data_IF_049116104939
#
_entry.id   IF_049116104939
#
_cell.length_a   1.000
_cell.length_b   1.000
_cell.length_c   1.000
_cell.angle_alpha   90.00
_cell.angle_beta   90.00
_cell.angle_gamma   90.00
#
_symmetry.space_group_name_H-M   'P 1'
#
loop_
_entity.id
_entity.type
_entity.pdbx_description
1 polymer ?
#
# COMPACT_ATOMS: atom_id res chain seq x y z
N UNK A 1 4.03 -22.69 11.39
CA UNK A 1 3.29 -21.58 10.62
C UNK A 1 3.62 -20.33 10.98
N UNK A 2 4.45 -20.17 9.30
CA UNK A 2 5.22 -18.75 9.39
C UNK A 2 3.85 -17.70 9.14
N UNK A 3 4.16 -16.53 10.15
CA UNK A 3 3.55 -15.53 9.56
C UNK A 3 3.56 -14.91 8.30
N UNK A 4 2.77 -15.68 7.16
CA UNK A 4 2.69 -15.27 5.73
C UNK A 4 2.08 -13.73 5.54
N UNK A 5 1.23 -12.83 6.32
CA UNK A 5 0.69 -11.87 6.46
C UNK A 5 1.15 -10.83 6.74
N UNK A 6 1.57 -9.98 6.37
CA UNK A 6 2.21 -9.05 6.50
C UNK A 6 1.88 -7.11 6.55
N UNK A 7 1.73 -6.49 7.52
CA UNK A 7 0.74 -4.91 7.30
C UNK A 7 2.19 -4.40 6.87
N UNK A 8 2.07 -3.50 6.03
CA UNK A 8 3.21 -2.37 5.51
C UNK A 8 2.00 -1.16 5.19
N UNK A 9 2.79 0.28 5.90
CA UNK A 9 2.46 1.60 5.33
C UNK A 9 3.42 1.79 3.80
N UNK A 10 2.64 2.28 2.89
CA UNK A 10 3.10 2.97 2.05
C UNK A 10 4.18 4.24 2.44
N UNK A 11 5.08 4.39 1.47
CA UNK A 11 5.76 5.99 1.52
C UNK A 11 5.87 6.89 0.17
N UNK A 12 5.91 7.71 0.05
CA UNK A 12 6.14 8.59 -1.14
C UNK A 12 4.93 8.83 -1.70
N UNK A 13 3.35 9.33 -1.03
CA UNK A 13 2.09 9.09 -1.44
C UNK A 13 1.93 10.56 -1.56
N UNK A 14 2.75 11.25 -1.10
CA UNK A 14 2.86 12.93 -1.40
C UNK A 14 2.89 13.03 -2.64
N UNK A 15 3.98 12.97 -3.41
CA UNK A 15 4.51 13.51 -4.62
C UNK A 15 3.71 12.76 -5.69
N UNK A 16 3.31 13.64 -6.70
CA UNK A 16 2.67 13.28 -7.92
C UNK A 16 3.70 11.76 -9.29
N UNK A 17 2.83 11.48 -9.93
CA UNK A 17 3.34 10.54 -10.85
C UNK A 17 4.01 11.12 -11.98
N UNK A 18 5.21 10.49 -12.43
CA UNK A 18 5.57 10.95 -13.67
C UNK A 18 4.87 11.93 -14.82
N UNK A 19 3.79 10.57 -15.14
CA UNK A 19 2.89 10.64 -15.81
C UNK A 19 1.54 11.76 -15.58
N UNK A 20 2.32 12.84 -14.96
CA UNK A 20 1.05 14.08 -13.63
C UNK A 20 -0.10 13.53 -13.62
N UNK A 21 -0.34 12.19 -13.21
CA UNK A 21 -1.25 11.74 -12.10
C UNK A 21 -0.97 11.90 -10.78
N UNK A 22 -2.00 12.34 -9.90
CA UNK A 22 -1.88 12.72 -8.20
C UNK A 22 -1.81 10.86 -7.76
N UNK A 23 -0.81 10.83 -7.20
CA UNK A 23 -0.86 9.79 -6.51
C UNK A 23 -2.20 9.82 -5.04
N UNK A 24 -2.43 10.85 -4.43
CA UNK A 24 -3.06 11.18 -3.45
C UNK A 24 -4.94 10.98 -4.03
N UNK A 25 -4.63 11.22 -5.46
CA UNK A 25 -6.55 11.57 -5.95
C UNK A 25 -6.70 10.09 -6.02
N UNK A 26 -5.68 9.01 -6.72
CA UNK A 26 -5.23 7.58 -6.99
C UNK A 26 -5.67 6.81 -5.92
N UNK A 27 -5.39 7.47 -4.62
CA UNK A 27 -5.27 6.77 -3.46
C UNK A 27 -6.67 7.24 -2.50
N UNK A 28 -7.45 8.32 -2.70
CA UNK A 28 -8.75 8.28 -2.28
C UNK A 28 -9.91 7.66 -2.96
N UNK A 29 -9.36 7.12 -4.25
CA UNK A 29 -10.22 6.26 -5.51
C UNK A 29 -9.95 4.88 -4.84
N UNK A 30 -8.69 4.02 -4.17
CA UNK A 30 -9.00 3.32 -3.31
C UNK A 30 -10.04 2.85 -2.63
N UNK A 31 -10.44 1.59 -2.18
CA UNK A 31 -10.99 1.33 -1.07
C UNK A 31 -10.03 -0.16 -0.16
N UNK A 32 -10.70 -0.28 1.00
CA UNK A 32 -10.10 -1.61 1.84
C UNK A 32 -10.55 -2.79 1.29
N UNK A 33 -9.76 -3.63 1.12
CA UNK A 33 -10.12 -4.94 0.14
C UNK A 33 -9.53 -4.55 -1.12
N UNK A 34 -9.09 -3.79 -1.94
CA UNK A 34 -8.92 -3.91 -3.33
C UNK A 34 -7.91 -4.05 -3.43
N UNK A 35 -7.25 -4.83 -4.61
CA UNK A 35 -6.19 -5.66 -4.59
C UNK A 35 -4.98 -4.52 -5.15
N UNK A 36 -3.82 -5.03 -4.72
CA UNK A 36 -2.76 -3.66 -5.38
C UNK A 36 -1.63 -4.93 -5.86
N UNK A 37 -1.12 -4.13 -6.85
CA UNK A 37 0.50 -4.89 -7.33
C UNK A 37 1.58 -4.01 -7.00
N UNK A 38 2.61 -5.08 -6.78
CA UNK A 38 4.58 -4.82 -6.13
C UNK A 38 4.67 -4.64 -7.38
N UNK A 39 5.73 -3.69 -8.00
CA UNK A 39 6.45 -3.64 -9.07
C UNK A 39 7.99 -3.09 -8.81
N UNK A 40 8.96 -4.05 -9.15
CA UNK A 40 10.43 -4.06 -9.01
C UNK A 40 10.86 -2.56 -9.87
N UNK A 41 11.21 -1.65 -9.40
CA UNK A 41 12.25 -1.11 -10.13
C UNK A 41 13.76 -0.72 -9.73
N UNK A 42 14.07 -1.75 -10.44
CA UNK A 42 15.58 -1.68 -10.35
C UNK A 42 16.66 -0.34 -10.67
N UNK A 43 15.93 0.08 -11.53
CA UNK A 43 16.64 0.89 -12.59
C UNK A 43 16.37 2.56 -11.99
N UNK A 44 15.79 2.28 -10.86
CA UNK A 44 15.51 3.83 -9.93
C UNK A 44 16.56 4.45 -9.07
N UNK A 45 17.27 5.72 -9.93
CA UNK A 45 18.19 6.13 -9.51
C UNK A 45 18.49 6.55 -7.73
N UNK A 46 17.31 6.67 -7.32
CA UNK A 46 17.11 6.90 -6.07
C UNK A 46 18.05 5.79 -4.89
N UNK A 47 16.97 4.70 -5.47
CA UNK A 47 17.12 3.15 -4.58
C UNK A 47 16.96 2.02 -5.44
N UNK A 48 18.01 0.91 -6.04
CA UNK A 48 17.81 -0.42 -6.81
C UNK A 48 16.92 -1.06 -5.75
N UNK A 49 16.48 -1.13 -4.92
CA UNK A 49 15.60 -1.70 -4.12
C UNK A 49 14.16 -1.47 -4.06
N UNK A 50 14.04 -0.48 -5.00
CA UNK A 50 12.32 0.32 -4.96
C UNK A 50 11.80 -1.05 -5.32
N UNK A 51 10.22 -0.70 -4.94
CA UNK A 51 9.24 -1.52 -5.17
C UNK A 51 8.34 -0.68 -5.01
N UNK A 52 7.63 -0.31 -6.04
CA UNK A 52 6.31 1.05 -6.62
C UNK A 52 5.26 -0.36 -6.24
N UNK A 53 4.25 0.40 -5.29
CA UNK A 53 2.60 0.22 -5.75
C UNK A 53 1.94 1.08 -6.19
N UNK A 54 1.04 -0.57 -7.00
CA UNK A 54 0.33 0.34 -7.78
C UNK A 54 -1.05 -0.19 -7.67
N UNK A 55 -2.64 0.69 -7.92
CA UNK A 55 -3.57 0.06 -7.43
C UNK A 55 -4.16 -0.88 -8.16
N UNK A 56 -5.41 -1.57 -8.23
CA UNK A 56 -5.24 -2.35 -8.88
C UNK A 56 -6.00 -1.76 -10.51
N UNK A 57 -5.85 -0.89 -11.23
CA UNK A 57 -6.11 0.25 -12.11
C UNK A 57 -4.61 0.23 -12.80
N UNK A 58 -3.69 0.14 -12.57
CA UNK A 58 -2.29 -0.02 -12.45
C UNK A 58 -1.80 1.26 -12.50
N UNK A 59 -1.92 2.21 -11.58
CA UNK A 59 -2.05 3.78 -11.00
C UNK A 59 -0.59 3.83 -9.91
N UNK A 60 0.11 4.08 -9.47
CA UNK A 60 1.73 3.90 -8.88
C UNK A 60 0.67 5.03 -7.63
N UNK A 61 0.32 4.44 -6.67
CA UNK A 61 -0.02 5.25 -5.45
C UNK A 61 0.92 5.21 -4.33
N UNK A 62 2.67 4.60 -4.43
CA UNK A 62 3.21 4.83 -3.47
C UNK A 62 4.44 3.98 -3.76
N UNK A 63 5.41 3.41 -2.56
CA UNK A 63 6.81 2.93 -2.76
C UNK A 63 6.78 1.96 -1.35
N UNK A 64 7.21 0.80 -1.33
CA UNK A 64 7.17 0.19 -0.05
C UNK A 64 8.46 0.85 0.93
N UNK A 65 8.34 0.86 2.00
CA UNK A 65 9.94 1.44 2.93
C UNK A 65 11.25 0.64 2.06
N UNK A 66 12.54 1.63 1.96
CA UNK A 66 13.36 0.91 1.86
C UNK A 66 14.02 -0.63 2.31
N UNK A 67 13.41 -0.50 3.44
CA UNK A 67 13.75 -1.93 4.31
C UNK A 67 12.97 -3.38 4.12
N UNK A 68 11.72 -2.72 3.46
CA UNK A 68 10.60 -3.80 3.29
C UNK A 68 11.14 -3.70 1.73
N UNK A 69 11.24 -2.62 1.20
CA UNK A 69 11.27 -2.96 -0.21
C UNK A 69 13.00 -3.68 -0.88
N UNK A 70 13.36 -3.74 0.32
CA UNK A 70 15.01 -4.83 -0.29
C UNK A 70 14.49 -6.28 -0.07
N UNK A 71 13.62 -6.64 0.99
CA UNK A 71 13.51 -8.16 1.78
C UNK A 71 12.27 -8.05 0.16
N UNK A 72 11.13 -7.97 0.31
CA UNK A 72 10.42 -8.22 -0.77
C UNK A 72 10.66 -8.33 -2.07
N UNK A 73 11.22 -7.58 -2.83
CA UNK A 73 11.90 -7.46 -3.52
C UNK A 73 13.13 -8.78 -3.86
N UNK A 74 13.73 -8.84 -2.88
CA UNK A 74 14.56 -10.30 -3.28
C UNK A 74 13.25 -11.42 -3.00
N UNK A 75 11.83 -11.63 -2.57
CA UNK A 75 11.33 -12.68 -2.63
C UNK A 75 10.62 -12.52 -3.88
N UNK A 76 10.24 -11.55 -4.59
CA UNK A 76 9.49 -11.29 -5.85
C UNK A 76 10.65 -11.65 -7.10
N UNK A 77 12.05 -11.09 -6.92
CA UNK A 77 13.02 -11.74 -7.71
C UNK A 77 13.51 -13.33 -7.69
N UNK A 78 12.89 -13.94 -6.74
CA UNK A 78 12.92 -15.20 -6.35
C UNK A 78 11.88 -16.11 -7.06
N UNK A 79 10.66 -15.70 -7.64
CA UNK A 79 9.73 -15.94 -8.00
C UNK A 79 8.34 -16.58 -6.92
N UNK A 80 8.58 -15.89 -5.59
CA UNK A 80 7.60 -15.72 -4.70
C UNK A 80 6.25 -14.82 -5.53
N UNK A 81 5.11 -15.75 -5.26
CA UNK A 81 3.86 -15.22 -5.29
C UNK A 81 3.36 -13.87 -4.41
N UNK A 82 3.68 -13.30 -4.10
CA UNK A 82 3.47 -11.97 -3.48
C UNK A 82 2.53 -11.12 -3.75
N UNK A 83 1.14 -10.95 -2.72
CA UNK A 83 -0.21 -10.61 -3.37
C UNK A 83 -0.48 -9.50 -1.96
N UNK A 84 -1.46 -8.52 -2.76
CA UNK A 84 -1.37 -7.85 -1.20
C UNK A 84 -2.80 -7.06 -1.75
N UNK A 85 -3.34 -6.54 -0.53
CA UNK A 85 -4.47 -5.94 -0.69
C UNK A 85 -4.22 -4.18 -0.04
N UNK A 86 -5.21 -3.18 -0.07
CA UNK A 86 -5.56 -2.37 0.58
C UNK A 86 -5.84 -2.47 2.43
N UNK A 87 -5.09 -2.45 2.83
CA UNK A 87 -5.67 -2.70 4.71
C UNK A 87 -6.72 -1.14 4.99
N UNK A 88 -6.73 -0.54 4.83
CA UNK A 88 -7.01 0.89 5.38
C UNK A 88 -6.34 1.67 4.61
N UNK A 89 -7.13 3.14 4.86
CA UNK A 89 -6.44 4.79 4.05
C UNK A 89 -6.60 5.30 5.17
N UNK A 90 -5.47 6.36 5.66
CA UNK A 90 -5.93 7.09 6.61
C UNK A 90 -5.50 8.47 6.32
N UNK A 91 -6.26 9.32 6.90
CA UNK A 91 -6.54 10.79 6.42
C UNK A 91 -7.87 11.12 5.86
N UNK A 92 -8.49 9.88 5.01
CA UNK A 92 -9.82 10.13 4.67
C UNK A 92 -10.94 10.70 5.22
N UNK A 93 -10.68 10.75 6.31
CA UNK A 93 -11.72 11.84 7.17
C UNK A 93 -11.66 12.80 7.77
N UNK A 94 -10.17 13.84 7.28
CA UNK A 94 -9.68 15.27 7.53
C UNK A 94 -9.67 15.49 5.81
N UNK A 95 -10.38 16.98 6.14
CA UNK A 95 -10.09 17.83 4.94
C UNK A 95 -8.52 18.23 4.74
N UNK A 96 -8.15 18.13 3.69
CA UNK A 96 -6.82 18.76 3.14
C UNK A 96 -5.93 17.86 4.08
N UNK A 97 -5.86 16.74 4.23
CA UNK A 97 -4.87 15.43 4.65
C UNK A 97 -4.31 14.61 4.40
N UNK A 98 -2.73 14.54 3.53
CA UNK A 98 -2.41 13.46 3.19
C UNK A 98 -2.45 12.14 3.79
N UNK A 99 -3.59 11.37 2.51
CA UNK A 99 -3.60 10.13 3.20
C UNK A 99 -2.57 9.05 2.82
N UNK A 100 -2.52 8.70 3.96
CA UNK A 100 -1.50 7.32 4.25
C UNK A 100 -2.07 5.97 3.54
N UNK A 101 -1.67 5.55 3.06
CA UNK A 101 -2.07 3.98 2.49
C UNK A 101 -1.27 2.85 3.67
N UNK A 102 -2.16 2.05 4.11
CA UNK A 102 -2.03 0.77 5.13
C UNK A 102 -2.78 -0.59 4.43
N UNK A 103 -1.32 -1.41 3.91
CA UNK A 103 -1.50 -2.41 2.91
C UNK A 103 -0.83 -3.96 3.70
N UNK A 104 -1.88 -4.86 3.28
CA UNK A 104 -1.50 -6.00 3.80
C UNK A 104 -0.80 -6.73 2.93
N UNK A 105 -0.06 -7.76 2.78
CA UNK A 105 0.78 -8.65 1.68
C UNK A 105 0.50 -9.76 2.27
N UNK A 106 0.38 -11.01 1.62
CA UNK A 106 0.80 -12.33 1.86
C UNK A 106 1.53 -12.94 0.90
N UNK A 107 2.57 -13.76 1.35
CA UNK A 107 3.61 -14.34 0.29
C UNK A 107 3.46 -16.08 0.04
N UNK A 108 2.49 -16.29 0.59
CA UNK A 108 1.83 -17.89 0.10
C UNK A 108 1.04 -17.76 -1.19
N UNK A 109 1.15 -16.99 -1.85
CA UNK A 109 0.27 -16.78 -3.30
C UNK A 109 -1.14 -17.05 -3.21
N UNK A 110 -1.70 -16.46 -1.67
CA UNK A 110 -3.27 -16.59 -1.62
C UNK A 110 -3.75 -14.76 -1.43
N UNK A 111 -4.68 -14.34 -1.84
CA UNK A 111 -5.33 -12.78 -1.48
C UNK A 111 -5.13 -12.60 -0.12
N UNK A 112 -4.61 -11.87 0.60
CA UNK A 112 -4.88 -11.57 1.86
C UNK A 112 -5.86 -11.25 2.04
N UNK A 113 -6.44 -12.17 3.14
CA UNK A 113 -8.09 -11.56 3.67
C UNK A 113 -7.87 -10.30 4.25
N UNK A 114 -8.51 -9.11 4.13
CA UNK A 114 -9.40 -8.01 5.09
C UNK A 114 -9.63 -8.58 6.33
N UNK A 115 -8.65 -8.00 7.44
CA UNK A 115 -8.77 -8.35 8.75
C UNK A 115 -9.96 -7.09 8.90
N UNK A 116 -10.52 -8.01 10.60
CA UNK A 116 -11.33 -6.95 10.60
C UNK A 116 -10.92 -5.49 10.79
N UNK A 117 -12.31 -4.70 10.27
CA UNK A 117 -11.64 -2.88 9.87
C UNK A 117 -11.87 -2.67 11.48
N UNK A 118 -11.16 -2.34 12.10
CA UNK A 118 -10.45 -1.96 13.68
C UNK A 118 -11.54 -0.23 13.13
N UNK A 119 -11.99 0.09 13.81
CA UNK A 119 -13.45 1.69 13.30
C UNK A 119 -12.23 2.52 14.04
N UNK A 120 -11.93 3.24 12.91
CA UNK A 120 -10.94 4.28 13.46
C UNK A 120 -11.68 5.08 15.11
N UNK A 121 -10.78 5.60 15.95
CA UNK A 121 -11.09 5.77 16.70
C UNK A 121 -11.76 7.18 17.08
N UNK A 122 -11.28 8.06 15.59
CA UNK A 122 -12.11 9.35 15.49
C UNK A 122 -13.20 9.23 15.02
N UNK A 123 -14.12 7.97 14.57
CA UNK A 123 -15.63 8.32 14.13
C UNK A 123 -16.47 7.76 15.68
N UNK A 124 -16.04 7.26 16.40
CA UNK A 124 -16.45 7.16 17.98
C UNK A 124 -16.57 8.37 18.14
N UNK A 125 -16.11 9.67 18.46
CA UNK A 125 -15.76 10.63 19.01
C UNK A 125 -17.03 12.04 18.35
N UNK A 126 -17.90 11.13 17.38
CA UNK A 126 -18.88 11.60 16.54
C UNK A 126 -20.33 11.37 16.96
N UNK A 127 -20.63 9.98 17.27
CA UNK A 127 -21.16 9.28 17.62
C UNK A 127 -21.95 9.88 18.80
N UNK A 128 -21.20 10.33 20.10
CA UNK A 128 -21.93 10.36 21.60
C UNK A 128 -21.78 11.97 21.53
N UNK A 129 -22.74 13.05 21.02
CA UNK A 129 -22.68 14.43 20.77
C UNK A 129 -24.74 14.30 21.05
#
# INVERSE_FOLDING_TARGET
>A
MGICDFRLPACGEWYNNEDGSSRQEELARCVPGEPIKLVREPDNPHDPAAVAVRSARGIKIGYLRRDRARWIGSKIDRGYDVRGIVERIKGASLPNSTLGLVMRLNMDGEDPALGPIKPDIGDYLLSHR
#
